data_IF_495665176010
#
_entry.id   IF_495665176010
#
_cell.length_a   1.000
_cell.length_b   1.000
_cell.length_c   1.000
_cell.angle_alpha   90.00
_cell.angle_beta   90.00
_cell.angle_gamma   90.00
#
_symmetry.space_group_name_H-M   'P 1'
#
loop_
_entity.id
_entity.type
_entity.pdbx_description
1 polymer ?
#
# COMPACT_ATOMS: atom_id res chain seq x y z
N UNK A 1 2.89 17.98 -7.11
CA UNK A 1 2.54 17.43 -6.35
C UNK A 1 2.32 15.50 -6.75
N UNK A 2 3.48 15.11 -5.99
CA UNK A 2 3.74 13.87 -6.31
C UNK A 2 3.20 12.70 -5.80
N UNK A 3 2.37 11.66 -6.63
CA UNK A 3 1.97 10.73 -5.60
C UNK A 3 2.14 9.28 -6.11
N UNK A 4 3.09 8.48 -5.13
CA UNK A 4 3.32 7.38 -5.50
C UNK A 4 2.22 5.94 -4.64
N UNK A 5 2.12 5.21 -5.65
CA UNK A 5 1.53 4.12 -5.22
C UNK A 5 2.71 3.12 -4.97
N UNK A 6 3.07 2.13 -3.72
CA UNK A 6 4.04 1.76 -3.21
C UNK A 6 3.11 0.21 -2.98
N UNK A 7 2.94 -0.73 -3.45
CA UNK A 7 2.75 -2.05 -3.24
C UNK A 7 3.55 -2.52 -1.70
N UNK A 8 3.16 -3.44 -0.72
CA UNK A 8 3.01 -3.87 0.42
C UNK A 8 2.74 -4.96 0.73
N UNK A 9 3.23 -5.93 1.27
CA UNK A 9 2.39 -7.19 1.96
C UNK A 9 1.72 -6.24 3.72
N UNK A 10 0.75 -7.01 3.95
CA UNK A 10 -0.04 -7.01 5.42
C UNK A 10 0.74 -7.98 6.01
N UNK A 11 1.41 -6.88 7.48
CA UNK A 11 2.14 -7.65 8.07
C UNK A 11 1.74 -8.01 9.50
N UNK A 12 0.34 -7.97 9.42
CA UNK A 12 -0.79 -7.87 10.92
C UNK A 12 -1.09 -9.34 11.56
N UNK A 13 -1.36 -10.05 10.15
CA UNK A 13 -1.98 -11.61 10.41
C UNK A 13 -1.13 -12.37 9.60
N UNK A 14 0.22 -12.08 8.81
CA UNK A 14 1.14 -13.05 8.04
C UNK A 14 0.15 -13.85 6.90
N UNK A 15 -1.10 -14.12 6.52
CA UNK A 15 -1.88 -13.95 5.26
C UNK A 15 -1.31 -13.81 3.43
N UNK A 16 -0.49 -12.57 4.10
CA UNK A 16 -0.04 -12.36 2.43
C UNK A 16 -0.62 -11.81 1.68
N UNK A 17 -1.95 -11.05 2.36
CA UNK A 17 -2.48 -9.55 1.62
C UNK A 17 -1.88 -8.63 0.91
N UNK A 18 -2.11 -8.38 -0.19
CA UNK A 18 -1.43 -7.16 -1.19
C UNK A 18 -2.28 -5.72 -0.68
N UNK A 19 -1.30 -4.45 -0.17
CA UNK A 19 -1.83 -3.59 -0.43
C UNK A 19 -0.81 -2.10 -1.12
N UNK A 20 -1.73 -1.12 -1.22
CA UNK A 20 -0.79 0.32 -1.78
C UNK A 20 -0.85 1.15 -0.61
N UNK A 21 0.38 1.40 -0.22
CA UNK A 21 0.31 2.81 0.16
C UNK A 21 0.34 3.62 -0.47
N UNK A 22 -0.50 4.81 -0.52
CA UNK A 22 -0.55 6.20 -0.95
C UNK A 22 0.26 6.95 -0.23
N UNK A 23 1.67 7.14 -1.27
CA UNK A 23 2.65 8.22 -0.59
C UNK A 23 2.56 9.76 -1.55
N UNK A 24 2.34 10.43 -0.73
CA UNK A 24 2.04 11.94 -1.24
C UNK A 24 3.72 12.86 -0.57
N UNK A 25 4.47 13.50 -1.14
CA UNK A 25 5.32 13.85 -0.97
C UNK A 25 6.48 13.65 0.38
N UNK A 26 6.37 12.14 -0.06
CA UNK A 26 7.62 11.93 1.19
C UNK A 26 6.61 11.24 2.44
N UNK A 27 5.50 11.25 2.60
CA UNK A 27 4.61 10.55 3.62
C UNK A 27 3.29 10.01 3.04
N UNK A 28 3.27 9.17 3.81
CA UNK A 28 2.24 8.09 4.16
C UNK A 28 1.26 8.85 4.33
N UNK A 29 -0.12 8.90 3.09
CA UNK A 29 -1.34 9.30 3.50
C UNK A 29 -2.67 8.46 3.49
N UNK A 30 -2.77 7.43 2.88
CA UNK A 30 -3.54 6.58 2.92
C UNK A 30 -3.03 5.01 2.67
N UNK A 31 -4.08 3.84 2.60
CA UNK A 31 -3.84 2.30 2.24
C UNK A 31 -4.83 2.28 1.32
N UNK A 32 -4.97 1.73 0.17
CA UNK A 32 -5.38 1.26 -1.14
C UNK A 32 -5.44 -0.12 -0.78
N UNK A 33 -6.69 -1.14 -1.15
CA UNK A 33 -6.17 -2.72 -1.43
C UNK A 33 -5.61 -2.57 -2.67
N UNK A 34 -4.58 -3.71 -2.71
CA UNK A 34 -4.17 -4.03 -3.94
C UNK A 34 -5.01 -4.79 -5.16
N UNK A 35 -5.36 -4.29 -6.14
CA UNK A 35 -6.12 -4.94 -7.04
C UNK A 35 -5.41 -6.33 -8.21
N UNK A 36 -4.47 -6.26 -7.61
CA UNK A 36 -3.24 -7.46 -7.71
C UNK A 36 -3.17 -8.31 -6.90
N UNK A 37 -3.74 -8.23 -5.40
CA UNK A 37 -3.06 -9.04 -4.91
C UNK A 37 -3.98 -10.52 -4.83
N UNK A 38 -3.34 -11.98 -4.46
CA UNK A 38 -4.35 -12.89 -3.99
C UNK A 38 -5.18 -12.77 -3.14
#
# INVERSE_FOLDING_TARGET
MEIKFVTTTCPYCGSGCSFNLVVKDGKIVDTQPCQRGP
#
